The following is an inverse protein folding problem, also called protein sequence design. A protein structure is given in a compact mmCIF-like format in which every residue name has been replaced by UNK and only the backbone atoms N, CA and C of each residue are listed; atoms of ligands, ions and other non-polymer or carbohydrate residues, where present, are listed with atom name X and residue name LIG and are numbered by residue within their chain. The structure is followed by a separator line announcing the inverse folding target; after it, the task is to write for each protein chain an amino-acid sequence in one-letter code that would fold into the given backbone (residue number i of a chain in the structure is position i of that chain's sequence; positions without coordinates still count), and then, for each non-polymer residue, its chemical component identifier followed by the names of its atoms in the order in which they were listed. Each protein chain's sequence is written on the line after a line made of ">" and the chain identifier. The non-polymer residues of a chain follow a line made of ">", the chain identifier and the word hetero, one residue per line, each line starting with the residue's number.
data_IF_052947968825
#
_entry.id   IF_052947968825
#
_cell.length_a   1.000
_cell.length_b   1.000
_cell.length_c   1.000
_cell.angle_alpha   90.00
_cell.angle_beta   90.00
_cell.angle_gamma   90.00
#
_symmetry.space_group_name_H-M   'P 1'
#
loop_
_entity.id
_entity.type
_entity.pdbx_description
1 polymer ?
#
# COMPACT_ATOMS: atom_id res chain seq x y z
N UNK A 1 9.43 18.95 -7.58
CA UNK A 1 8.16 19.06 -7.34
C UNK A 1 7.73 18.05 -6.14
N UNK A 2 8.46 17.32 -5.71
CA UNK A 2 8.84 16.17 -4.30
C UNK A 2 8.50 17.33 -3.08
N UNK A 3 9.51 18.41 -3.07
CA UNK A 3 9.91 18.93 -1.95
C UNK A 3 8.64 19.83 -1.82
N UNK A 4 7.46 20.46 -2.92
CA UNK A 4 6.44 21.40 -3.25
C UNK A 4 5.45 20.26 -2.46
N UNK A 5 5.77 18.62 -2.73
CA UNK A 5 4.82 18.27 -2.15
C UNK A 5 5.28 17.96 -0.59
N UNK A 6 6.04 17.46 -0.33
CA UNK A 6 6.29 17.58 1.44
C UNK A 6 5.81 19.08 1.85
N UNK A 7 6.61 19.97 1.36
CA UNK A 7 5.78 21.32 2.12
C UNK A 7 3.97 21.41 2.76
N UNK A 8 3.69 21.08 0.88
CA UNK A 8 1.98 21.10 0.91
C UNK A 8 1.70 20.23 2.03
N UNK A 9 2.30 19.31 2.25
CA UNK A 9 1.96 17.67 2.89
C UNK A 9 2.28 18.62 4.51
N UNK A 10 2.77 19.56 5.24
CA UNK A 10 2.78 20.06 6.40
C UNK A 10 1.76 20.76 6.87
N UNK A 11 0.98 21.17 5.84
CA UNK A 11 -0.27 22.13 6.00
C UNK A 11 -1.39 21.40 5.91
N UNK A 12 -0.95 20.24 5.00
CA UNK A 12 -2.93 19.83 4.51
C UNK A 12 -2.78 17.99 5.09
N UNK A 13 -1.88 17.90 5.63
CA UNK A 13 -1.42 16.54 6.39
C UNK A 13 -2.47 15.32 5.48
N UNK A 14 -2.43 15.69 4.16
CA UNK A 14 -2.94 14.71 3.26
C UNK A 14 -2.41 13.15 3.60
N UNK A 15 -2.94 12.20 3.76
CA UNK A 15 -2.08 10.96 3.38
C UNK A 15 -1.88 10.57 2.30
N UNK A 16 -0.84 10.09 1.72
CA UNK A 16 -0.25 9.63 0.15
C UNK A 16 0.17 7.65 0.30
N UNK A 17 -0.84 7.20 -0.18
CA UNK A 17 -0.70 5.75 -0.45
C UNK A 17 -0.27 5.35 -2.10
N UNK A 18 1.37 4.81 -1.49
CA UNK A 18 2.10 4.53 -2.80
C UNK A 18 1.88 3.07 -3.36
N UNK A 19 1.39 2.35 -4.06
CA UNK A 19 1.84 0.96 -5.04
C UNK A 19 3.54 0.68 -4.63
N UNK A 20 4.22 -0.17 -4.15
CA UNK A 20 5.19 -0.36 -4.10
C UNK A 20 6.15 -0.47 -5.40
N UNK A 21 5.52 -1.36 -6.54
CA UNK A 21 5.82 -1.43 -7.60
C UNK A 21 5.84 -3.26 -8.19
N UNK A 22 5.93 -3.38 -9.60
CA UNK A 22 5.51 -4.53 -9.95
C UNK A 22 6.76 -5.37 -10.52
N UNK A 23 8.31 -4.80 -9.87
CA UNK A 23 9.30 -5.61 -10.92
C UNK A 23 9.72 -7.08 -10.20
N UNK A 24 8.95 -7.86 -9.25
CA UNK A 24 9.15 -9.26 -9.06
C UNK A 24 8.62 -9.96 -10.38
N UNK A 25 7.51 -9.50 -11.85
CA UNK A 25 6.70 -9.77 -12.36
C UNK A 25 8.34 -9.67 -14.04
N UNK A 26 8.96 -8.85 -13.20
CA UNK A 26 10.03 -8.87 -14.83
C UNK A 26 11.80 -9.82 -14.71
N UNK A 27 11.26 -10.82 -13.22
CA UNK A 27 12.57 -11.74 -12.95
C UNK A 27 13.46 -12.03 -14.50
N UNK A 28 13.00 -12.46 -15.33
CA UNK A 28 13.61 -12.71 -16.50
C UNK A 28 14.58 -11.59 -16.58
N UNK A 29 14.20 -10.58 -16.27
CA UNK A 29 15.39 -8.87 -16.31
C UNK A 29 15.79 -8.78 -15.51
N UNK A 30 16.01 -9.72 -14.21
CA UNK A 30 17.01 -9.50 -13.13
C UNK A 30 16.68 -7.70 -12.44
N UNK A 31 15.21 -7.77 -13.08
CA UNK A 31 14.87 -5.92 -11.80
C UNK A 31 14.89 -6.52 -10.49
N UNK A 32 15.28 -5.60 -9.92
CA UNK A 32 15.82 -5.10 -8.41
C UNK A 32 13.88 -5.21 -7.79
N UNK A 33 13.49 -6.38 -7.02
CA UNK A 33 12.54 -5.75 -6.51
C UNK A 33 12.78 -6.16 -4.69
N UNK A 34 13.81 -5.88 -4.05
CA UNK A 34 14.00 -5.79 -2.96
C UNK A 34 13.40 -4.64 -1.88
N UNK A 35 13.17 -3.50 -2.68
CA UNK A 35 12.76 -2.22 -2.23
C UNK A 35 11.58 -1.75 -3.29
N UNK A 36 10.80 -0.94 -2.47
CA UNK A 36 9.96 -0.09 -3.08
C UNK A 36 10.59 0.77 -4.29
N UNK A 37 9.91 1.18 -5.60
CA UNK A 37 9.64 1.79 -7.15
C UNK A 37 10.19 3.41 -5.99
N UNK A 38 11.20 3.97 -7.07
CA UNK A 38 11.49 5.51 -6.57
C UNK A 38 10.44 6.41 -5.82
N UNK A 39 9.64 6.53 -6.34
CA UNK A 39 8.51 7.28 -5.79
C UNK A 39 7.97 7.15 -4.27
N UNK A 40 7.39 5.88 -4.20
CA UNK A 40 7.11 4.72 -3.13
C UNK A 40 8.55 4.53 -1.86
N UNK A 41 9.70 4.58 -2.19
CA UNK A 41 10.85 4.58 -1.48
C UNK A 41 11.52 5.79 -1.31
N UNK A 42 10.78 6.94 -1.49
CA UNK A 42 11.64 8.46 -1.62
C UNK A 42 11.20 8.28 0.06
N UNK A 43 9.83 7.65 0.65
CA UNK A 43 9.71 8.18 2.30
C UNK A 43 10.73 7.64 3.31
N UNK A 44 11.70 7.01 2.37
CA UNK A 44 12.56 6.44 3.55
C UNK A 44 13.51 7.65 3.48
N UNK A 45 13.66 8.35 2.47
CA UNK A 45 14.43 9.59 2.05
C UNK A 45 14.54 11.05 2.69
N UNK A 46 12.87 10.90 2.74
CA UNK A 46 11.92 12.34 2.91
C UNK A 46 11.52 12.40 3.96
N UNK A 47 12.22 12.82 5.35
CA UNK A 47 11.17 13.25 6.30
C UNK A 47 9.81 13.64 6.80
N UNK A 48 9.77 14.51 5.96
CA UNK A 48 8.64 15.13 5.76
C UNK A 48 7.50 14.43 5.02
N UNK A 49 7.83 13.31 4.90
CA UNK A 49 6.72 12.32 3.62
C UNK A 49 6.23 10.98 4.93
N UNK A 50 7.33 10.99 5.75
CA UNK A 50 7.22 9.81 6.85
C UNK A 50 5.77 9.34 7.78
N UNK A 51 5.35 10.50 8.02
CA UNK A 51 4.26 10.45 8.92
C UNK A 51 2.87 10.41 8.22
N UNK A 52 3.10 10.21 6.76
CA UNK A 52 1.83 10.44 6.34
C UNK A 52 2.16 10.31 4.70
N UNK A 53 3.08 9.10 4.42
CA UNK A 53 3.15 7.98 3.34
C UNK A 53 3.21 6.88 3.89
N UNK A 54 2.68 5.88 2.98
CA UNK A 54 2.72 4.27 3.23
C UNK A 54 2.68 3.54 1.72
N UNK A 55 3.85 2.73 1.72
CA UNK A 55 4.16 1.89 0.35
C UNK A 55 3.52 0.83 0.63
N UNK A 56 2.72 0.42 -0.03
CA UNK A 56 1.86 -0.89 -0.47
C UNK A 56 2.57 -2.48 -1.24
N UNK A 57 2.30 -3.17 -0.35
CA UNK A 57 2.82 -4.46 -1.11
C UNK A 57 1.88 -5.49 -1.24
N UNK A 58 1.53 -6.10 -2.09
CA UNK A 58 0.85 -7.50 -2.80
C UNK A 58 1.15 -8.85 -2.04
N UNK A 59 -0.45 -8.93 -1.46
CA UNK A 59 -0.03 -10.20 -1.41
C UNK A 59 -1.32 -11.09 -2.43
N UNK A 60 -1.06 -12.73 -2.43
CA UNK A 60 -1.82 -13.17 -2.70
C UNK A 60 -3.04 -13.73 -2.05
N UNK A 61 -3.98 -15.05 -2.59
CA UNK A 61 -4.77 -15.33 -1.81
C UNK A 61 -4.77 -16.04 -0.42
N UNK A 62 -3.20 -16.70 -0.33
CA UNK A 62 -3.21 -17.16 0.79
C UNK A 62 -2.71 -16.64 1.58
N UNK A 63 -2.26 -15.05 1.27
CA UNK A 63 -1.75 -14.23 2.14
C UNK A 63 -0.38 -13.71 1.98
N UNK A 64 0.09 -14.81 0.37
CA UNK A 64 1.84 -14.56 0.87
C UNK A 64 2.07 -13.34 0.02
N UNK A 65 3.28 -12.76 -0.36
CA UNK A 65 4.04 -11.92 -0.92
C UNK A 65 3.95 -12.37 -2.59
N UNK A 66 2.70 -11.86 -3.33
CA UNK A 66 2.43 -11.81 -4.55
C UNK A 66 3.82 -11.71 -5.39
N UNK A 67 4.21 -12.55 -6.30
CA UNK A 67 5.23 -12.60 -7.23
C UNK A 67 5.88 -11.84 -7.75
N UNK A 68 4.93 -10.78 -8.53
CA UNK A 68 5.35 -9.65 -9.25
C UNK A 68 5.25 -8.85 -8.16
N UNK A 69 5.29 -8.79 -7.22
CA UNK A 69 5.27 -7.32 -5.76
C UNK A 69 6.48 -7.30 -5.68
N UNK A 70 7.23 -5.74 -5.63
CA UNK A 70 7.87 -5.34 -4.66
C UNK A 70 7.83 -5.47 -3.00
N UNK A 71 8.91 -5.32 -2.52
CA UNK A 71 9.23 -5.84 -0.62
C UNK A 71 9.36 -4.54 -0.61
N UNK A 72 8.77 -4.46 0.45
CA UNK A 72 9.00 -3.04 1.70
C UNK A 72 10.60 -2.55 2.05
N UNK A 73 11.46 -3.40 1.86
CA UNK A 73 13.13 -3.44 1.85
C UNK A 73 13.52 -1.94 2.97
N UNK A 74 13.88 -0.78 2.51
CA UNK A 74 14.62 0.18 2.87
C UNK A 74 13.40 0.96 2.94
N UNK A 75 11.85 1.16 2.91
CA UNK A 75 10.72 1.74 3.43
C UNK A 75 10.07 0.35 4.14
N UNK A 76 10.43 -0.59 4.77
CA UNK A 76 9.81 -0.77 5.97
C UNK A 76 8.96 -0.77 7.13
N UNK A 77 9.46 0.55 7.56
CA UNK A 77 8.70 1.17 8.81
C UNK A 77 7.41 2.22 8.31
N UNK A 78 7.79 2.66 7.02
CA UNK A 78 6.34 2.98 5.94
C UNK A 78 5.70 2.40 5.50
N UNK A 79 5.73 1.05 5.19
CA UNK A 79 5.02 0.55 4.37
C UNK A 79 3.78 -0.81 5.11
N UNK A 80 3.08 -1.50 3.96
CA UNK A 80 2.34 -2.36 4.40
C UNK A 80 1.66 -3.63 3.38
N UNK A 81 1.52 -4.55 3.57
CA UNK A 81 0.94 -5.47 2.82
C UNK A 81 -0.13 -5.33 2.88
N UNK A 82 -0.97 -5.59 1.83
CA UNK A 82 -2.67 -5.49 1.53
C UNK A 82 -2.92 -6.83 0.26
N UNK A 83 -3.96 -7.18 0.04
CA UNK A 83 -4.52 -8.18 -0.66
C UNK A 83 -4.25 -7.97 -2.14
N UNK A 84 -4.10 -7.84 -3.26
CA UNK A 84 -3.38 -6.71 -4.68
C UNK A 84 -2.94 -8.10 -5.96
N UNK A 85 -3.36 -9.65 -5.95
CA UNK A 85 -3.81 -10.68 -6.87
C UNK A 85 -5.43 -11.14 -7.20
N UNK A 86 -5.64 -10.98 -8.64
CA UNK A 86 -6.80 -11.84 -8.50
C UNK A 86 -8.33 -10.93 -7.93
N UNK A 87 -7.51 -9.70 -7.86
CA UNK A 87 -8.65 -8.28 -7.35
C UNK A 87 -9.68 -8.55 -8.52
N UNK A 88 -11.41 -8.34 -8.14
CA UNK A 88 -12.10 -8.23 -8.77
C UNK A 88 -12.38 -6.87 -8.40
N UNK A 89 -12.58 -6.37 -9.61
CA UNK A 89 -13.40 -4.71 -9.99
C UNK A 89 -13.94 -4.39 -11.14
N UNK A 90 -14.61 -2.97 -11.10
CA UNK A 90 -15.40 -2.64 -12.35
C UNK A 90 -14.17 -2.44 -13.26
N UNK A 91 -14.50 -2.53 -14.56
CA UNK A 91 -13.43 -3.11 -15.54
C UNK A 91 -14.46 -2.33 -17.15
N UNK A 92 -13.66 -1.45 -17.92
CA UNK A 92 -14.80 -1.28 -19.12
C UNK A 92 -13.84 -1.92 -20.13
N UNK A 93 -14.02 -2.28 -21.06
CA UNK A 93 -13.35 -2.66 -22.14
C UNK A 93 -13.56 -2.02 -23.81
N UNK A 94 -12.96 -1.11 -23.93
CA UNK A 94 -13.52 -0.83 -25.70
C UNK A 94 -14.23 -1.92 -26.35
N UNK A 95 -13.77 -3.54 -26.46
CA UNK A 95 -13.61 -4.20 -27.05
C UNK A 95 -15.60 -4.83 -27.41
N UNK A 96 -15.75 -4.88 -25.99
CA UNK A 96 -17.40 -5.48 -25.63
C UNK A 96 -17.91 -4.48 -24.84
N UNK A 97 -18.48 -3.34 -25.05
CA UNK A 97 -18.75 -2.22 -24.23
C UNK A 97 -20.29 -2.60 -23.54
N UNK A 98 -21.05 -3.62 -23.86
CA UNK A 98 -22.34 -4.19 -23.50
C UNK A 98 -21.79 -6.10 -22.42
N UNK A 99 -20.58 -5.93 -22.32
CA UNK A 99 -20.58 -7.18 -21.59
C UNK A 99 -19.94 -6.85 -20.20
N UNK A 100 -20.17 -7.63 -19.40
CA UNK A 100 -19.73 -7.53 -17.82
C UNK A 100 -18.89 -6.78 -17.54
N UNK A 101 -19.30 -5.55 -16.72
CA UNK A 101 -18.32 -4.56 -16.34
C UNK A 101 -17.28 -4.49 -15.59
N UNK A 102 -17.19 -6.24 -15.17
CA UNK A 102 -15.92 -6.09 -14.05
C UNK A 102 -14.86 -7.41 -15.05
N UNK A 103 -13.94 -7.24 -14.57
CA UNK A 103 -12.57 -7.77 -14.38
C UNK A 103 -11.74 -8.04 -13.39
N UNK A 104 -11.14 -8.86 -13.45
CA UNK A 104 -9.71 -9.18 -12.36
C UNK A 104 -8.46 -9.15 -12.80
N UNK A 105 -7.69 -8.15 -11.47
CA UNK A 105 -6.82 -7.65 -12.18
C UNK A 105 -5.50 -8.05 -10.82
N UNK A 106 -4.23 -7.89 -11.45
CA UNK A 106 -3.01 -8.24 -9.96
C UNK A 106 -2.13 -6.83 -10.15
N UNK A 107 -1.54 -6.82 -9.00
CA UNK A 107 -0.75 -5.76 -8.68
C UNK A 107 -0.85 -5.04 -7.50
N UNK A 108 0.46 -4.36 -7.23
CA UNK A 108 0.63 -3.30 -6.31
C UNK A 108 -0.43 -2.46 -6.10
N UNK A 109 -0.65 -1.84 -7.25
CA UNK A 109 -1.51 -0.78 -8.21
C UNK A 109 -3.25 -1.53 -7.66
N UNK A 110 -3.72 -2.88 -6.83
CA UNK A 110 -5.21 -3.12 -6.48
C UNK A 110 -4.86 -2.88 -5.28
N UNK A 111 -3.58 -3.34 -4.54
CA UNK A 111 -3.10 -3.40 -3.22
C UNK A 111 -3.38 -2.26 -2.38
N UNK A 112 -2.93 -0.84 -3.27
CA UNK A 112 -3.34 0.29 -2.89
C UNK A 112 -4.73 0.45 -2.36
N UNK A 113 -5.59 0.15 -3.04
CA UNK A 113 -6.79 1.40 -2.84
C UNK A 113 -7.31 0.33 -0.72
N UNK A 114 -6.88 -0.83 -1.22
CA UNK A 114 -7.63 -1.60 0.09
C UNK A 114 -7.45 -0.70 1.17
N UNK A 115 -5.72 -0.34 1.09
CA UNK A 115 -5.27 0.60 2.78
C UNK A 115 -6.03 1.98 2.18
N UNK A 116 -5.63 2.55 0.92
CA UNK A 116 -6.77 3.77 0.89
C UNK A 116 -8.07 3.97 1.42
N UNK A 117 -9.22 2.64 1.10
CA UNK A 117 -10.33 2.30 1.71
C UNK A 117 -10.22 2.27 3.20
N UNK A 118 -9.41 1.37 3.82
CA UNK A 118 -9.02 1.30 5.57
C UNK A 118 -8.98 2.52 6.07
N UNK A 119 -7.84 3.54 5.51
CA UNK A 119 -7.83 4.83 5.68
C UNK A 119 -9.35 5.90 5.82
N UNK A 120 -9.97 5.67 4.97
CA UNK A 120 -11.42 6.60 4.45
C UNK A 120 -12.28 5.95 6.00
N UNK A 121 -12.47 4.98 6.28
CA UNK A 121 -13.21 4.09 7.18
C UNK A 121 -13.12 4.82 8.27
N UNK A 122 -11.43 4.63 8.70
CA UNK A 122 -10.85 4.75 9.96
C UNK A 122 -11.52 6.53 10.18
N UNK A 123 -10.72 7.18 8.95
CA UNK A 123 -10.66 8.68 9.20
C UNK A 123 -12.52 9.02 9.73
N UNK A 124 -13.41 8.19 9.00
CA UNK A 124 -15.03 9.06 9.09
C UNK A 124 -15.52 8.46 10.93
N UNK A 125 -14.99 6.71 10.74
CA UNK A 125 -15.04 6.16 12.50
C UNK A 125 -14.50 7.13 13.68
N UNK A 126 -13.72 7.74 13.49
CA UNK A 126 -12.37 8.65 14.34
C UNK A 126 -12.73 9.97 14.01
N UNK A 127 -13.41 10.76 13.26
CA UNK A 127 -13.54 11.96 12.81
C UNK A 127 -13.20 12.64 14.26
N UNK A 128 -12.65 13.60 13.67
CA UNK A 128 -12.08 14.69 15.14
C UNK A 128 -11.86 14.09 16.31
N UNK A 129 -11.37 12.80 16.49
CA UNK A 129 -10.54 11.94 17.39
C UNK A 129 -8.89 12.18 17.02
N UNK A 130 -9.04 11.48 15.97
CA UNK A 130 -7.50 11.13 15.44
C UNK A 130 -7.06 12.16 14.32
N UNK A 131 -6.36 12.70 14.48
CA UNK A 131 -5.36 12.98 12.76
C UNK A 131 -5.41 12.10 11.87
N UNK A 132 -4.64 12.57 10.63
CA UNK A 132 -4.51 11.62 9.82
C UNK A 132 -3.08 10.52 9.83
N UNK A 133 -2.27 11.05 10.43
CA UNK A 133 -0.86 10.59 11.08
C UNK A 133 -1.10 9.42 12.06
N UNK A 134 -2.16 10.06 13.46
CA UNK A 134 -2.65 8.50 14.30
C UNK A 134 -3.50 7.82 13.52
N UNK A 135 -3.90 7.87 12.43
CA UNK A 135 -5.28 7.18 11.94
C UNK A 135 -3.72 5.79 10.84
N UNK A 136 -2.83 6.60 10.05
CA UNK A 136 -1.70 5.61 9.92
C UNK A 136 -1.22 4.74 10.72
N UNK A 137 -1.01 5.77 11.97
CA UNK A 137 -0.53 4.46 13.02
C UNK A 137 -0.86 3.65 13.65
N UNK A 138 -2.27 3.89 13.52
CA UNK A 138 -3.66 2.48 14.16
C UNK A 138 -3.30 1.95 12.80
N UNK A 139 -3.27 2.13 11.70
CA UNK A 139 -3.27 0.92 10.77
C UNK A 139 -2.15 0.20 10.87
N UNK A 140 -1.03 0.90 11.24
CA UNK A 140 0.62 -0.09 11.61
C UNK A 140 0.40 -0.46 12.78
N UNK A 141 0.11 -0.28 14.17
CA UNK A 141 -0.11 -1.12 15.13
C UNK A 141 -0.88 -1.84 15.28
N UNK A 142 -1.94 -2.22 14.22
CA UNK A 142 -3.12 -3.07 14.53
C UNK A 142 -3.18 -3.98 13.24
N UNK A 143 -2.11 -4.22 12.62
CA UNK A 143 -1.50 -4.57 11.34
C UNK A 143 -1.25 -6.25 11.85
N UNK A 144 -1.68 -7.24 11.36
CA UNK A 144 -0.96 -8.69 11.64
C UNK A 144 0.27 -8.59 11.19
N UNK A 145 1.02 -9.24 12.45
CA UNK A 145 2.43 -9.40 12.60
C UNK A 145 2.90 -10.97 12.72
N UNK A 146 1.55 -11.80 12.44
CA UNK A 146 1.95 -13.20 13.05
C UNK A 146 2.45 -14.08 11.41
N UNK A 147 3.33 -14.92 12.15
CA UNK A 147 4.17 -15.83 10.68
C UNK A 147 5.03 -15.17 9.81
N UNK A 148 4.29 -15.75 8.72
CA UNK A 148 5.57 -14.57 7.74
C UNK A 148 5.40 -13.33 7.74
N UNK A 149 4.66 -12.49 8.27
CA UNK A 149 4.60 -11.04 7.83
C UNK A 149 5.22 -10.38 9.21
N UNK A 150 5.97 -11.45 10.31
CA UNK A 150 7.31 -10.88 11.21
C UNK A 150 8.44 -10.45 10.51
N UNK A 151 8.57 -10.84 9.43
CA UNK A 151 9.05 -10.43 8.10
C UNK A 151 8.88 -8.97 7.29
N UNK A 152 9.41 -8.16 8.64
CA UNK A 152 9.65 -6.26 8.00
C UNK A 152 10.09 -6.09 6.29
N UNK A 153 11.05 -7.03 6.23
CA UNK A 153 12.09 -6.70 4.93
C UNK A 153 10.54 -6.90 3.82
N UNK A 154 10.05 -7.90 3.60
CA UNK A 154 9.24 -8.32 2.63
C UNK A 154 7.84 -7.35 3.00
N UNK A 155 6.86 -7.23 4.39
CA UNK A 155 5.70 -7.39 4.47
C UNK A 155 5.57 -5.57 5.19
N UNK A 156 6.67 -4.90 5.64
CA UNK A 156 6.84 -3.98 6.21
C UNK A 156 5.95 -3.56 7.77
N UNK A 157 4.93 -3.37 8.05
CA UNK A 157 4.45 -3.01 9.34
C UNK A 157 3.35 -4.28 9.79
N UNK A 158 3.02 -5.47 8.51
CA UNK A 158 2.57 -6.70 8.24
C UNK A 158 1.64 -6.42 7.18
N UNK A 159 0.23 -7.37 8.03
CA UNK A 159 -0.84 -7.56 6.56
C UNK A 159 -1.89 -6.68 7.56
N UNK A 160 -2.55 -5.82 6.61
CA UNK A 160 -3.51 -4.98 6.76
C UNK A 160 -4.88 -5.85 7.64
N UNK A 161 -5.19 -5.16 8.49
CA UNK A 161 -6.02 -5.86 9.31
C UNK A 161 -6.89 -4.67 9.89
N UNK A 162 -8.12 -4.48 9.02
CA UNK A 162 -9.41 -3.54 9.24
C UNK A 162 -9.97 -3.43 10.66
N UNK A 163 -10.41 -4.78 10.56
CA UNK A 163 -11.14 -5.65 11.63
C UNK A 163 -10.86 -4.85 12.95
N UNK A 164 -9.52 -5.46 13.23
CA UNK A 164 -8.83 -4.88 14.25
C UNK A 164 -8.43 -3.51 14.12
N UNK A 165 -8.10 -2.77 13.50
CA UNK A 165 -8.22 -1.48 13.45
C UNK A 165 -9.81 -0.34 14.00
N UNK A 166 -10.55 -0.74 13.06
CA UNK A 166 -11.97 -0.48 13.84
C UNK A 166 -12.32 -0.22 15.28
#
# INVERSE_FOLDING_TARGET
>A
VIETIAQQNKINKTIFVWSAGNAGGYSEQQVDNSSPEIFPGMVYFIEELQDTSVAVVSVNEEGLIADHSNRCGLAKDFCIAAPGENITGAYVTNEYPENDNYGTGSGTSFAAPFVSGAIALLTEKFRGQLTGQEILQRIYVTANKEGVYSNSDIYGQGLLDLKKAI
#
